data_IF_931246887953
#
_entry.id   IF_931246887953
#
_cell.length_a   1.000
_cell.length_b   1.000
_cell.length_c   1.000
_cell.angle_alpha   90.00
_cell.angle_beta   90.00
_cell.angle_gamma   90.00
#
_symmetry.space_group_name_H-M   'P 1'
#
loop_
_entity.id
_entity.type
_entity.pdbx_description
1 polymer ?
#
# COMPACT_ATOMS: atom_id res chain seq x y z
N UNK A 1 24.84 8.37 -3.34
CA UNK A 1 26.19 8.31 -2.55
C UNK A 1 26.65 8.72 -4.71
N UNK A 2 26.43 9.73 -5.22
CA UNK A 2 27.01 9.71 -6.35
C UNK A 2 28.14 10.14 -6.85
N UNK A 3 28.69 11.24 -6.02
CA UNK A 3 29.74 11.81 -5.64
C UNK A 3 30.00 12.64 -3.82
N UNK A 4 30.87 12.88 -3.21
CA UNK A 4 31.30 12.92 -2.13
C UNK A 4 30.13 14.51 -1.55
N UNK A 5 30.56 14.68 -0.73
CA UNK A 5 29.87 16.13 -0.11
C UNK A 5 30.70 17.36 -0.83
N UNK A 6 31.78 17.12 -0.45
CA UNK A 6 32.66 18.32 -1.17
C UNK A 6 32.55 18.47 -2.26
N UNK A 7 32.65 17.51 -3.37
CA UNK A 7 32.52 17.55 -4.96
C UNK A 7 30.74 17.90 -5.19
N UNK A 8 30.16 17.86 -4.49
CA UNK A 8 28.38 18.08 -4.46
C UNK A 8 28.61 19.50 -4.29
N UNK A 9 28.94 19.92 -2.95
CA UNK A 9 29.37 21.45 -2.82
C UNK A 9 29.74 21.94 -3.77
N UNK A 10 31.42 21.78 -4.09
CA UNK A 10 31.71 22.83 -5.48
C UNK A 10 30.73 22.69 -6.52
N UNK A 11 30.38 21.55 -7.11
CA UNK A 11 29.44 21.44 -8.40
C UNK A 11 28.50 22.51 -8.22
N UNK A 12 27.57 22.44 -7.31
CA UNK A 12 26.67 23.17 -6.97
C UNK A 12 27.00 24.86 -7.06
N UNK A 13 27.79 25.30 -6.25
CA UNK A 13 28.65 26.39 -6.13
C UNK A 13 29.24 27.05 -6.95
N UNK A 14 29.76 26.39 -8.04
CA UNK A 14 30.54 26.82 -9.46
C UNK A 14 28.80 27.17 -10.38
N UNK A 15 28.09 26.07 -10.31
CA UNK A 15 27.00 26.17 -11.55
C UNK A 15 26.23 27.67 -10.39
N UNK A 16 26.35 27.94 -9.57
CA UNK A 16 25.35 28.91 -8.79
C UNK A 16 26.11 30.29 -9.72
N UNK A 17 27.64 30.31 -9.39
CA UNK A 17 28.24 31.40 -9.85
C UNK A 17 28.46 31.49 -10.71
N UNK A 18 28.78 30.52 -12.19
CA UNK A 18 28.42 30.68 -13.75
C UNK A 18 27.12 31.42 -13.87
N UNK A 19 26.12 30.87 -13.55
CA UNK A 19 24.94 31.33 -13.71
C UNK A 19 24.67 32.55 -13.44
N UNK A 20 24.79 33.06 -12.57
CA UNK A 20 24.97 34.58 -12.12
C UNK A 20 25.78 35.23 -12.70
N UNK A 21 27.04 35.12 -13.42
CA UNK A 21 27.56 35.69 -14.34
C UNK A 21 27.19 36.18 -15.46
N UNK A 22 26.10 35.21 -16.33
CA UNK A 22 25.25 35.70 -17.13
C UNK A 22 24.37 36.64 -17.27
N UNK A 23 24.57 37.15 -18.29
CA UNK A 23 23.31 38.65 -18.53
C UNK A 23 22.13 38.44 -18.38
N UNK A 24 21.26 39.00 -17.34
CA UNK A 24 19.75 38.82 -16.92
C UNK A 24 19.00 39.57 -18.17
N UNK A 25 19.12 39.07 -19.19
CA UNK A 25 18.22 39.36 -20.28
C UNK A 25 17.05 38.42 -20.72
N UNK A 26 17.29 36.91 -20.12
CA UNK A 26 16.12 35.98 -20.38
C UNK A 26 14.79 35.76 -19.13
N UNK A 27 13.62 35.78 -20.03
CA UNK A 27 12.78 34.92 -19.34
C UNK A 27 12.34 33.86 -19.43
N UNK A 28 11.93 33.39 -18.40
CA UNK A 28 11.23 32.00 -18.24
C UNK A 28 9.61 31.99 -17.88
N UNK A 29 8.78 31.05 -18.62
CA UNK A 29 7.30 31.35 -18.46
C UNK A 29 6.37 29.99 -18.11
N UNK A 30 5.68 29.55 -17.50
CA UNK A 30 5.05 28.26 -17.83
C UNK A 30 4.02 28.70 -18.56
N UNK A 31 2.85 27.79 -18.87
CA UNK A 31 2.36 27.56 -19.98
C UNK A 31 1.53 26.38 -20.14
N UNK A 32 0.18 26.46 -19.75
CA UNK A 32 -1.13 25.18 -19.82
C UNK A 32 -1.15 25.01 -21.00
N UNK A 33 0.05 24.34 -21.55
CA UNK A 33 -0.47 23.10 -22.96
C UNK A 33 0.37 22.20 -22.79
N UNK A 34 0.10 21.07 -23.81
CA UNK A 34 0.72 19.66 -24.49
C UNK A 34 2.49 20.24 -25.12
N UNK A 35 3.34 19.22 -24.80
CA UNK A 35 4.72 19.60 -25.23
C UNK A 35 4.77 19.82 -26.53
N UNK A 36 3.88 19.13 -27.44
CA UNK A 36 3.84 19.35 -29.02
C UNK A 36 3.46 20.58 -29.67
N UNK A 37 2.29 21.05 -28.51
CA UNK A 37 1.72 22.37 -28.85
C UNK A 37 3.00 23.22 -28.28
N UNK A 38 3.65 23.19 -27.36
CA UNK A 38 4.75 24.09 -27.20
C UNK A 38 6.00 24.67 -27.51
N UNK A 39 6.33 23.26 -28.25
CA UNK A 39 7.17 23.19 -29.15
C UNK A 39 7.07 23.50 -31.04
N UNK A 40 6.02 23.13 -31.20
CA UNK A 40 5.68 24.29 -32.39
C UNK A 40 5.40 25.81 -32.49
N UNK A 41 4.85 26.31 -31.40
CA UNK A 41 4.80 27.62 -30.73
C UNK A 41 6.44 28.37 -30.55
N UNK A 42 7.52 27.52 -30.43
CA UNK A 42 8.64 27.91 -30.38
C UNK A 42 9.50 28.12 -31.49
N UNK A 43 8.92 27.20 -32.76
CA UNK A 43 9.83 26.80 -33.45
C UNK A 43 10.62 27.90 -34.63
N UNK A 44 9.64 29.16 -34.25
CA UNK A 44 10.29 30.46 -35.18
C UNK A 44 11.66 31.07 -34.27
N UNK A 45 11.70 30.31 -32.97
CA UNK A 45 12.57 31.50 -32.19
C UNK A 45 13.53 30.73 -31.80
N UNK A 46 14.46 30.28 -32.24
CA UNK A 46 15.68 29.32 -31.70
C UNK A 46 16.41 30.17 -30.61
N UNK A 47 16.18 31.32 -30.00
CA UNK A 47 16.56 31.41 -28.59
C UNK A 47 15.88 31.22 -27.61
N UNK A 48 14.69 30.48 -27.37
CA UNK A 48 13.78 29.67 -27.06
C UNK A 48 13.83 28.30 -26.78
N UNK A 49 13.53 27.71 -25.63
CA UNK A 49 13.74 26.30 -25.60
C UNK A 49 12.74 25.84 -24.68
N UNK A 50 12.48 24.41 -24.61
CA UNK A 50 11.19 24.25 -23.40
C UNK A 50 12.54 23.68 -22.23
N UNK A 51 12.25 24.09 -20.97
CA UNK A 51 13.07 24.41 -20.01
C UNK A 51 12.50 22.77 -19.04
N UNK A 52 11.00 23.10 -19.37
CA UNK A 52 10.53 21.91 -18.00
C UNK A 52 9.48 21.50 -18.95
N UNK A 53 9.32 19.96 -19.23
CA UNK A 53 8.07 19.17 -18.81
C UNK A 53 7.37 18.91 -17.52
N UNK A 54 6.67 19.75 -17.02
CA UNK A 54 6.45 19.21 -15.69
C UNK A 54 4.62 18.42 -15.10
N UNK A 55 4.71 18.09 -16.24
CA UNK A 55 2.67 17.90 -16.41
C UNK A 55 2.40 17.50 -18.22
N UNK A 56 1.57 16.73 -17.57
CA UNK A 56 1.31 16.55 -19.41
C UNK A 56 0.42 17.84 -20.64
N UNK A 57 -0.03 18.69 -19.71
CA UNK A 57 -0.29 20.00 -19.60
C UNK A 57 -0.03 21.64 -18.78
N UNK A 58 1.47 21.06 -18.44
CA UNK A 58 2.55 22.12 -17.91
C UNK A 58 3.73 22.22 -18.26
N UNK A 59 3.96 22.77 -19.37
CA UNK A 59 5.20 23.40 -19.90
C UNK A 59 5.80 24.61 -19.28
N UNK A 60 7.46 24.70 -19.34
CA UNK A 60 8.06 26.10 -19.33
C UNK A 60 8.99 26.00 -19.90
N UNK A 61 8.75 27.27 -20.89
CA UNK A 61 9.59 27.99 -22.25
C UNK A 61 10.68 28.72 -21.61
N UNK A 62 11.63 29.03 -21.94
CA UNK A 62 12.92 29.84 -21.49
C UNK A 62 13.52 30.30 -22.37
N UNK A 63 14.13 31.43 -22.69
CA UNK A 63 15.12 31.67 -23.83
C UNK A 63 14.70 33.32 -23.58
N UNK A 64 15.31 34.04 -24.55
CA UNK A 64 15.65 35.63 -25.02
C UNK A 64 13.93 36.18 -24.19
N UNK A 65 14.31 37.16 -23.91
CA UNK A 65 13.26 38.38 -23.17
C UNK A 65 11.98 38.77 -23.99
N UNK A 66 12.48 39.16 -25.18
CA UNK A 66 12.16 39.76 -26.52
C UNK A 66 10.82 38.61 -27.07
N UNK A 67 11.93 37.63 -27.44
CA UNK A 67 11.11 36.74 -28.06
C UNK A 67 10.06 35.54 -26.68
N UNK A 68 10.26 35.29 -25.65
CA UNK A 68 9.55 35.06 -24.64
C UNK A 68 8.39 36.02 -24.45
N UNK A 69 8.23 37.31 -24.71
CA UNK A 69 7.48 38.53 -24.81
C UNK A 69 6.13 38.12 -25.41
N UNK A 70 6.68 38.07 -27.28
CA UNK A 70 6.06 37.55 -28.10
C UNK A 70 5.26 36.11 -28.31
N UNK A 71 5.93 35.17 -27.53
CA UNK A 71 5.52 33.80 -27.82
C UNK A 71 4.20 34.03 -27.25
N UNK A 72 4.16 34.30 -25.36
CA UNK A 72 3.41 34.62 -24.35
C UNK A 72 1.92 35.54 -25.22
N UNK A 73 2.03 37.04 -25.88
CA UNK A 73 1.10 37.44 -26.76
C UNK A 73 0.42 36.54 -27.52
N UNK A 74 1.28 35.89 -28.37
CA UNK A 74 0.68 34.88 -29.54
C UNK A 74 0.00 33.77 -28.33
N UNK A 75 0.30 33.07 -27.51
CA UNK A 75 -0.17 32.09 -26.72
C UNK A 75 -1.47 32.73 -25.76
N UNK A 76 -1.38 33.82 -25.24
CA UNK A 76 -2.92 34.77 -24.83
C UNK A 76 -3.66 34.68 -25.67
N UNK A 77 -3.38 35.19 -27.13
CA UNK A 77 -4.37 35.61 -28.14
C UNK A 77 -5.31 34.51 -28.05
N UNK A 78 -4.64 33.18 -28.31
CA UNK A 78 -5.09 31.66 -28.18
C UNK A 78 -6.17 31.31 -27.04
N UNK A 79 -5.76 32.03 -25.98
CA UNK A 79 -7.10 31.33 -25.13
C UNK A 79 -6.04 30.65 -24.05
N UNK A 80 -4.48 30.34 -24.42
CA UNK A 80 -3.93 29.63 -23.52
C UNK A 80 -3.10 30.40 -22.63
N UNK A 81 -3.40 30.11 -21.05
CA UNK A 81 -3.11 30.43 -20.19
C UNK A 81 -1.30 30.40 -20.13
N UNK A 82 -0.86 31.62 -19.65
CA UNK A 82 1.15 31.87 -19.51
C UNK A 82 0.60 32.74 -17.90
N UNK A 83 2.43 32.30 -17.39
CA UNK A 83 2.45 32.67 -16.25
C UNK A 83 3.93 33.06 -15.75
N UNK A 84 4.44 33.88 -16.04
CA UNK A 84 5.79 34.86 -16.32
C UNK A 84 6.65 34.16 -14.57
N UNK A 85 7.61 33.31 -14.74
CA UNK A 85 8.16 32.94 -13.49
C UNK A 85 8.73 33.89 -13.28
N UNK A 86 8.90 34.31 -11.78
CA UNK A 86 10.13 35.16 -11.22
C UNK A 86 11.47 34.48 -10.72
N UNK A 87 12.37 34.64 -12.01
CA UNK A 87 13.67 33.78 -11.80
C UNK A 87 14.23 34.69 -12.70
N UNK A 88 15.29 34.54 -12.09
CA UNK A 88 16.95 35.90 -12.70
C UNK A 88 17.68 35.72 -13.92
N UNK A 89 17.47 34.65 -14.31
CA UNK A 89 18.22 34.21 -15.91
C UNK A 89 17.37 32.99 -16.44
N UNK A 90 17.28 32.25 -17.61
CA UNK A 90 16.97 31.94 -18.56
C UNK A 90 17.31 30.68 -18.85
N UNK A 91 16.98 29.55 -17.43
CA UNK A 91 17.60 28.82 -17.18
C UNK A 91 16.76 27.32 -18.16
N UNK A 92 17.95 26.60 -18.66
CA UNK A 92 17.48 25.44 -19.67
C UNK A 92 17.15 26.18 -21.12
N UNK A 93 17.95 26.70 -21.18
CA UNK A 93 18.05 27.99 -22.65
C UNK A 93 19.29 27.95 -23.69
N UNK A 94 19.37 28.42 -24.53
CA UNK A 94 20.51 28.03 -25.40
C UNK A 94 20.84 29.52 -24.85
N UNK A 95 20.61 30.51 -23.70
CA UNK A 95 21.79 31.47 -22.58
C UNK A 95 22.12 30.89 -21.84
N UNK A 96 21.94 29.84 -21.59
CA UNK A 96 22.91 28.87 -20.60
C UNK A 96 24.66 28.17 -21.51
N UNK A 97 24.70 28.52 -22.48
CA UNK A 97 25.72 27.62 -23.40
C UNK A 97 27.07 28.84 -23.40
N UNK A 98 26.89 29.99 -22.86
CA UNK A 98 28.50 30.20 -22.61
C UNK A 98 29.52 30.08 -21.52
N UNK A 99 28.60 29.51 -20.82
CA UNK A 99 29.12 28.85 -19.22
C UNK A 99 28.88 27.19 -19.73
N UNK A 100 28.73 26.89 -20.65
CA UNK A 100 29.03 24.94 -20.64
C UNK A 100 30.40 24.40 -20.43
N UNK A 101 31.01 25.25 -21.29
CA UNK A 101 32.46 25.02 -21.61
C UNK A 101 33.32 24.98 -19.70
N UNK A 102 33.45 26.46 -18.91
CA UNK A 102 33.73 26.38 -17.73
C UNK A 102 33.38 25.41 -16.51
N UNK A 103 31.97 25.07 -16.93
CA UNK A 103 31.51 24.15 -15.77
C UNK A 103 31.71 22.79 -16.27
N UNK A 104 32.18 22.66 -17.59
CA UNK A 104 32.48 20.90 -18.10
C UNK A 104 34.12 20.98 -17.30
N UNK A 105 34.72 21.87 -17.17
CA UNK A 105 36.22 21.83 -16.36
C UNK A 105 35.96 21.19 -15.25
N UNK A 106 35.22 21.89 -14.61
CA UNK A 106 34.51 21.45 -13.01
C UNK A 106 34.40 20.33 -12.68
N UNK A 107 33.26 19.97 -13.43
CA UNK A 107 32.86 18.33 -13.81
C UNK A 107 33.47 17.52 -13.74
N UNK A 108 34.51 17.33 -14.71
CA UNK A 108 36.05 16.12 -14.83
C UNK A 108 36.94 16.44 -13.82
N UNK A 109 36.72 17.24 -12.87
CA UNK A 109 37.75 17.50 -11.87
C UNK A 109 36.71 16.74 -10.68
N UNK A 110 35.64 16.06 -10.73
CA UNK A 110 34.52 15.40 -9.68
C UNK A 110 34.74 13.97 -10.29
N UNK A 111 35.25 13.04 -8.97
CA UNK A 111 34.68 11.83 -9.18
C UNK A 111 33.06 11.20 -9.17
N UNK A 112 32.30 10.34 -10.02
CA UNK A 112 30.87 9.96 -10.47
C UNK A 112 30.87 8.33 -9.84
N UNK A 113 30.60 7.90 -8.50
CA UNK A 113 30.33 6.51 -8.51
C UNK A 113 28.60 6.59 -8.66
N UNK A 114 28.43 4.88 -8.77
CA UNK A 114 26.85 4.35 -9.18
C UNK A 114 25.91 4.97 -7.90
N UNK A 115 24.81 5.25 -8.03
CA UNK A 115 23.89 5.39 -7.44
C UNK A 115 23.86 3.77 -6.63
N UNK A 116 23.45 4.38 -5.12
CA UNK A 116 23.30 2.66 -4.05
C UNK A 116 21.79 3.05 -4.55
N UNK A 117 21.08 4.17 -4.42
CA UNK A 117 19.54 4.18 -4.27
C UNK A 117 19.32 4.38 -5.93
N UNK A 118 17.78 3.83 -6.77
CA UNK A 118 17.72 3.97 -7.90
C UNK A 118 17.13 5.34 -8.15
N UNK A 119 18.29 6.16 -9.30
CA UNK A 119 17.67 7.54 -9.37
C UNK A 119 17.11 7.74 -10.66
N UNK A 120 16.62 8.37 -10.65
CA UNK A 120 16.08 8.96 -12.37
C UNK A 120 16.30 10.27 -12.61
N UNK A 121 16.82 10.11 -14.03
CA UNK A 121 17.52 11.28 -14.72
C UNK A 121 16.21 12.76 -15.16
N UNK A 122 16.80 13.60 -14.82
CA UNK A 122 15.84 14.98 -15.05
C UNK A 122 16.26 14.96 -16.44
N UNK A 123 17.19 14.60 -17.39
CA UNK A 123 17.22 15.08 -18.71
C UNK A 123 16.95 13.81 -19.74
N UNK A 124 16.71 12.75 -19.13
CA UNK A 124 15.92 11.59 -20.18
C UNK A 124 14.20 11.26 -18.88
N UNK A 125 14.34 11.09 -18.13
CA UNK A 125 12.94 10.65 -17.37
C UNK A 125 12.92 9.30 -16.98
N UNK A 126 14.31 8.73 -17.35
CA UNK A 126 14.33 6.93 -17.41
C UNK A 126 15.53 6.86 -15.59
N UNK A 127 15.84 5.72 -15.77
CA UNK A 127 16.69 5.47 -14.29
C UNK A 127 18.32 5.85 -15.04
N UNK A 128 18.72 5.73 -13.99
CA UNK A 128 20.30 6.46 -14.35
C UNK A 128 21.20 4.53 -14.66
N UNK A 129 22.02 4.76 -15.44
CA UNK A 129 22.45 3.71 -15.93
C UNK A 129 24.03 4.74 -16.43
N UNK A 130 24.95 3.35 -16.44
CA UNK A 130 26.57 4.29 -16.29
C UNK A 130 26.99 5.00 -17.60
N UNK A 131 25.98 5.73 -18.24
CA UNK A 131 26.10 7.12 -19.47
C UNK A 131 26.04 8.39 -18.81
N UNK A 132 25.15 7.92 -17.37
CA UNK A 132 24.96 9.69 -16.77
C UNK A 132 26.14 9.77 -15.07
N UNK A 133 27.21 8.48 -15.12
CA UNK A 133 28.07 8.73 -13.99
C UNK A 133 28.95 9.63 -15.48
N UNK A 134 29.02 10.78 -15.80
CA UNK A 134 30.00 11.46 -16.69
C UNK A 134 30.08 13.07 -16.46
N UNK A 135 30.57 13.58 -16.82
CA UNK A 135 30.76 15.32 -16.94
C UNK A 135 29.85 15.74 -17.81
N UNK A 136 29.55 14.69 -18.41
CA UNK A 136 28.58 15.22 -20.11
C UNK A 136 27.62 15.33 -19.62
N UNK A 137 26.81 14.74 -18.30
CA UNK A 137 25.62 14.56 -17.83
C UNK A 137 24.95 15.50 -17.49
N UNK A 138 26.07 16.27 -16.64
CA UNK A 138 25.78 17.05 -15.96
C UNK A 138 26.02 18.79 -16.96
N UNK A 139 27.04 18.87 -17.73
CA UNK A 139 26.68 19.63 -18.83
C UNK A 139 25.59 19.63 -19.46
N UNK A 140 24.90 18.73 -19.77
CA UNK A 140 23.50 18.31 -20.91
C UNK A 140 22.42 18.83 -19.19
N UNK A 141 22.52 18.67 -18.58
CA UNK A 141 21.59 18.84 -17.76
C UNK A 141 21.54 20.14 -17.37
N UNK A 142 22.10 20.92 -18.14
CA UNK A 142 22.49 22.70 -17.56
C UNK A 142 21.67 23.46 -18.61
N UNK A 143 21.62 22.46 -20.01
CA UNK A 143 21.04 23.06 -21.05
C UNK A 143 19.41 21.92 -21.80
N UNK A 144 19.28 20.89 -20.95
CA UNK A 144 18.50 20.26 -21.64
C UNK A 144 17.17 20.23 -20.42
N UNK A 145 16.09 20.40 -20.86
CA UNK A 145 14.39 20.05 -20.51
C UNK A 145 14.81 19.30 -19.25
N UNK A 146 14.11 19.44 -18.50
CA UNK A 146 13.29 19.08 -17.31
C UNK A 146 12.57 17.98 -17.54
N UNK A 147 13.10 16.66 -17.58
CA UNK A 147 11.56 15.72 -17.73
C UNK A 147 11.38 15.00 -16.54
N UNK A 148 10.59 16.38 -15.94
CA UNK A 148 9.75 15.45 -14.95
C UNK A 148 8.65 14.68 -14.60
N UNK A 149 8.30 15.12 -15.53
CA UNK A 149 6.68 14.45 -16.29
C UNK A 149 7.17 12.89 -16.14
N UNK A 150 7.97 12.88 -17.21
CA UNK A 150 8.42 11.21 -17.50
C UNK A 150 9.01 10.47 -16.82
N UNK A 151 9.31 11.30 -15.32
CA UNK A 151 10.04 10.59 -14.00
C UNK A 151 8.69 10.19 -13.52
N UNK A 152 7.79 11.05 -13.15
CA UNK A 152 6.71 10.26 -12.92
C UNK A 152 5.79 9.36 -13.21
N UNK A 153 5.95 9.63 -14.33
CA UNK A 153 5.08 8.00 -15.58
C UNK A 153 6.01 6.83 -15.36
N UNK A 154 7.25 6.75 -15.22
CA UNK A 154 8.11 5.92 -14.67
C UNK A 154 7.69 5.40 -13.81
N UNK A 155 7.83 6.22 -12.76
CA UNK A 155 7.58 5.81 -11.15
C UNK A 155 5.94 5.14 -11.59
N UNK A 156 5.06 5.84 -11.83
CA UNK A 156 3.56 5.10 -11.99
C UNK A 156 4.17 3.65 -12.63
N UNK A 157 4.47 3.84 -13.87
CA UNK A 157 4.77 2.21 -14.73
C UNK A 157 5.12 1.34 -13.51
N UNK A 158 5.77 1.30 -13.06
CA UNK A 158 6.37 0.85 -11.37
C UNK A 158 5.45 0.44 -10.32
N UNK A 159 4.42 1.07 -10.28
CA UNK A 159 3.58 0.86 -9.15
C UNK A 159 4.09 1.29 -7.89
N UNK A 160 4.71 2.74 -8.05
CA UNK A 160 5.31 3.63 -6.95
C UNK A 160 4.64 4.24 -6.34
N UNK A 161 3.38 3.75 -5.50
CA UNK A 161 2.14 4.80 -4.59
C UNK A 161 2.74 5.76 -3.63
N UNK A 162 3.99 5.80 -3.21
CA UNK A 162 4.08 6.60 -1.84
C UNK A 162 5.39 7.65 -2.58
N UNK A 163 5.19 8.92 -2.46
CA UNK A 163 6.23 10.28 -2.74
C UNK A 163 6.41 11.07 -1.79
N UNK A 164 7.29 11.12 -1.70
CA UNK A 164 7.66 11.93 -0.28
C UNK A 164 8.67 13.28 -1.21
N UNK A 165 8.18 14.56 -1.26
CA UNK A 165 9.09 16.00 -1.34
C UNK A 165 9.71 16.06 0.28
N UNK A 166 10.43 16.14 -0.05
CA UNK A 166 11.87 16.37 0.87
C UNK A 166 12.55 17.75 0.20
N UNK A 167 11.57 19.11 1.11
CA UNK A 167 12.25 20.62 0.59
C UNK A 167 11.39 21.33 2.03
N UNK A 168 11.81 22.92 1.28
CA UNK A 168 11.05 23.40 2.73
C UNK A 168 9.25 23.54 2.30
N UNK A 169 9.27 23.32 0.54
CA UNK A 169 8.01 23.68 -0.08
C UNK A 169 7.58 22.73 -0.39
N UNK A 170 6.31 22.08 -0.61
CA UNK A 170 5.48 21.09 -1.20
C UNK A 170 5.77 21.29 -2.82
N UNK A 171 6.35 22.04 -3.63
CA UNK A 171 6.09 22.35 -5.15
C UNK A 171 5.99 21.05 -6.02
N UNK A 172 6.93 20.12 -6.03
CA UNK A 172 6.90 19.42 -7.08
C UNK A 172 5.82 18.16 -6.79
N UNK A 173 5.43 18.14 -5.50
CA UNK A 173 3.96 17.29 -4.96
C UNK A 173 2.85 17.87 -6.13
N UNK A 174 2.39 19.12 -6.51
CA UNK A 174 1.57 19.92 -6.84
C UNK A 174 2.12 19.22 -8.15
N UNK A 175 2.89 18.89 -8.73
CA UNK A 175 3.11 19.00 -10.20
C UNK A 175 3.00 17.56 -10.61
N UNK A 176 3.64 16.60 -9.81
CA UNK A 176 3.35 15.02 -9.85
C UNK A 176 2.04 14.36 -9.95
N UNK A 177 1.19 15.38 -8.81
CA UNK A 177 -0.58 15.11 -8.70
C UNK A 177 -1.11 15.08 -10.16
N UNK A 178 -0.46 16.51 -11.46
CA UNK A 178 -0.97 16.71 -12.33
C UNK A 178 -0.39 15.96 -13.24
N UNK A 179 0.05 14.78 -13.12
CA UNK A 179 0.84 14.03 -14.14
C UNK A 179 -0.12 12.44 -13.90
N UNK A 180 -1.28 12.02 -13.24
CA UNK A 180 -1.34 10.94 -12.45
C UNK A 180 -3.03 11.44 -12.31
N UNK A 181 -3.69 10.31 -12.26
CA UNK A 181 -4.95 10.51 -11.69
C UNK A 181 -5.35 10.82 -10.56
N UNK A 182 -5.88 11.53 -10.14
CA UNK A 182 -6.61 11.84 -8.83
C UNK A 182 -6.33 11.01 -7.57
N UNK A 183 -6.73 9.68 -7.76
CA UNK A 183 -6.60 8.99 -6.68
C UNK A 183 -5.08 7.90 -6.77
N UNK A 184 -4.84 8.59 -7.52
CA UNK A 184 -3.06 7.64 -7.49
C UNK A 184 -2.14 8.18 -6.92
N UNK A 185 -1.74 7.08 -5.41
CA UNK A 185 -0.80 7.18 -4.70
C UNK A 185 -0.81 8.30 -3.58
N UNK A 186 -0.12 8.38 -2.61
CA UNK A 186 0.46 9.14 -1.27
C UNK A 186 0.68 10.33 -1.74
N UNK A 187 1.25 11.04 -1.39
CA UNK A 187 1.76 12.49 -1.76
C UNK A 187 1.98 13.19 -0.61
N UNK A 188 3.64 13.13 0.14
CA UNK A 188 3.34 13.76 1.38
C UNK A 188 4.37 14.61 1.01
N UNK A 189 3.98 15.99 1.78
CA UNK A 189 5.40 16.93 2.28
C UNK A 189 6.32 16.64 3.47
N UNK A 190 7.39 16.82 3.31
CA UNK A 190 8.78 16.42 4.51
C UNK A 190 8.49 18.23 5.11
N UNK A 191 8.07 19.28 4.32
CA UNK A 191 8.08 20.41 5.51
C UNK A 191 6.95 21.15 5.01
N UNK A 192 6.73 22.50 5.80
CA UNK A 192 6.11 24.05 5.09
C UNK A 192 6.61 24.64 6.24
N UNK A 193 6.61 26.02 5.40
CA UNK A 193 7.04 26.83 5.79
C UNK A 193 5.67 27.49 7.16
N UNK A 194 6.16 27.96 8.64
CA UNK A 194 5.73 28.00 9.93
C UNK A 194 5.23 26.59 10.44
N UNK A 195 5.05 25.53 9.72
CA UNK A 195 5.00 24.61 9.85
C UNK A 195 5.30 23.24 9.99
N UNK A 196 6.77 23.59 9.80
CA UNK A 196 7.74 22.32 9.76
C UNK A 196 8.03 21.25 10.29
N UNK A 197 7.57 21.48 12.25
CA UNK A 197 7.50 20.25 12.56
C UNK A 197 6.21 19.25 12.80
N UNK A 198 5.02 20.25 12.50
CA UNK A 198 4.34 19.42 12.50
C UNK A 198 3.71 18.76 11.38
N UNK A 199 3.87 19.24 9.73
CA UNK A 199 4.17 18.51 8.58
C UNK A 199 5.18 17.13 8.73
N UNK A 200 6.44 17.47 9.00
CA UNK A 200 7.62 16.30 9.21
C UNK A 200 6.55 15.06 10.07
N UNK A 201 5.76 15.24 11.48
CA UNK A 201 5.40 14.12 11.95
C UNK A 201 3.64 13.47 11.57
N UNK A 202 3.71 14.46 10.61
CA UNK A 202 2.06 14.44 9.83
C UNK A 202 2.68 12.75 8.32
N UNK A 203 3.63 13.74 8.06
CA UNK A 203 4.59 12.44 6.98
C UNK A 203 4.57 11.34 7.18
N UNK A 204 5.67 11.40 8.30
CA UNK A 204 5.95 10.56 9.61
C UNK A 204 4.76 9.55 9.60
N UNK A 205 3.89 9.87 9.71
CA UNK A 205 2.47 9.17 10.30
C UNK A 205 1.61 8.44 9.09
N UNK A 206 2.03 9.00 7.98
CA UNK A 206 1.40 8.58 7.31
C UNK A 206 2.22 7.60 6.46
N UNK A 207 3.23 7.82 6.28
CA UNK A 207 4.15 6.70 6.27
C UNK A 207 4.33 5.60 6.92
N UNK A 208 4.13 5.38 8.13
CA UNK A 208 4.12 4.29 9.06
C UNK A 208 2.26 3.35 8.72
N UNK A 209 1.60 4.14 8.38
CA UNK A 209 0.51 3.70 8.12
C UNK A 209 0.30 3.22 7.07
N UNK A 210 1.12 3.95 5.97
CA UNK A 210 1.51 2.94 4.64
C UNK A 210 2.29 1.59 4.50
N UNK A 211 2.80 1.01 5.78
CA UNK A 211 3.52 0.45 5.55
C UNK A 211 5.22 0.30 5.60
N UNK A 212 5.43 1.91 5.76
CA UNK A 212 7.13 2.47 5.09
C UNK A 212 7.58 1.52 6.63
N UNK A 213 8.63 1.08 6.63
CA UNK A 213 9.45 0.81 8.00
C UNK A 213 10.47 1.80 8.46
N UNK A 214 10.21 2.34 9.49
CA UNK A 214 10.62 3.23 9.94
C UNK A 214 11.43 3.49 11.25
N UNK A 215 12.99 3.35 11.26
CA UNK A 215 14.13 3.48 12.02
C UNK A 215 13.43 4.32 13.49
N UNK A 216 12.52 4.03 14.23
CA UNK A 216 12.31 4.92 15.25
C UNK A 216 13.26 5.13 16.07
N UNK A 217 14.60 4.10 16.52
CA UNK A 217 15.56 4.61 17.13
C UNK A 217 16.45 5.76 16.75
N UNK A 218 16.49 5.64 15.75
CA UNK A 218 17.30 7.07 14.63
C UNK A 218 16.28 8.19 15.11
N UNK A 219 15.11 8.05 14.73
CA UNK A 219 14.14 9.22 15.16
C UNK A 219 14.03 9.82 16.01
N UNK A 220 13.84 8.92 16.97
CA UNK A 220 14.05 9.59 18.45
C UNK A 220 15.58 9.41 19.12
N UNK A 221 16.39 10.15 18.53
CA UNK A 221 17.74 10.25 19.18
C UNK A 221 17.66 10.77 20.84
N UNK A 222 16.91 10.69 21.41
CA UNK A 222 16.88 10.81 22.79
C UNK A 222 17.38 9.79 23.86
N UNK A 223 18.72 10.64 24.46
CA UNK A 223 19.21 8.92 25.47
C UNK A 223 18.36 8.91 26.45
N UNK A 224 17.17 9.68 26.83
CA UNK A 224 16.34 9.99 27.74
C UNK A 224 15.18 9.23 27.75
N UNK A 225 14.69 8.57 26.84
CA UNK A 225 13.46 7.81 26.23
C UNK A 225 13.29 6.83 27.29
N UNK A 226 12.46 6.28 28.05
CA UNK A 226 12.06 5.33 28.60
C UNK A 226 10.94 4.62 28.05
N UNK A 227 11.20 3.09 28.22
CA UNK A 227 10.29 2.33 28.01
C UNK A 227 8.88 2.35 28.73
N UNK A 228 7.53 2.70 28.34
CA UNK A 228 6.86 2.70 29.03
C UNK A 228 5.39 1.79 28.87
N UNK A 229 4.92 1.12 30.15
CA UNK A 229 4.32 0.09 29.79
C UNK A 229 2.86 0.82 29.20
N UNK A 230 2.43 0.62 28.04
CA UNK A 230 1.31 0.77 27.52
C UNK A 230 -0.06 -0.22 28.33
N UNK A 231 -1.41 0.55 28.32
CA UNK A 231 -2.40 -0.23 28.17
C UNK A 231 -2.28 -2.09 27.46
N UNK A 232 -2.64 -2.93 27.75
CA UNK A 232 -2.65 -4.44 26.60
C UNK A 232 -3.86 -3.79 25.61
N UNK A 233 -3.84 -4.28 24.50
CA UNK A 233 -5.07 -4.42 23.46
C UNK A 233 -6.48 -5.28 24.41
N UNK A 234 -7.14 -4.43 24.37
CA UNK A 234 -8.96 -4.96 25.31
C UNK A 234 -9.02 -5.98 24.33
N UNK A 235 -8.58 -7.52 24.66
CA UNK A 235 -9.08 -8.57 23.96
C UNK A 235 -11.04 -9.07 24.33
N UNK A 236 -11.01 -8.91 22.93
CA UNK A 236 -12.35 -9.72 22.97
C UNK A 236 -12.65 -10.96 23.34
N UNK A 237 -12.78 -11.35 24.48
CA UNK A 237 -12.86 -13.05 24.89
C UNK A 237 -14.07 -14.17 24.19
N UNK A 238 -13.70 -14.54 23.42
CA UNK A 238 -14.79 -16.03 22.87
C UNK A 238 -14.21 -17.22 23.60
N UNK A 239 -15.15 -17.61 24.51
CA UNK A 239 -14.91 -19.10 24.39
C UNK A 239 -14.74 -19.98 23.81
N UNK A 240 -13.70 -20.47 22.59
CA UNK A 240 -13.23 -21.44 21.77
C UNK A 240 -13.13 -22.31 22.78
N UNK A 241 -13.27 -23.50 23.69
CA UNK A 241 -12.72 -24.16 24.19
C UNK A 241 -13.97 -25.40 24.21
N UNK A 242 -13.61 -26.47 23.79
CA UNK A 242 -14.89 -27.48 23.72
C UNK A 242 -15.28 -27.93 24.91
N UNK A 243 -16.69 -27.73 24.90
CA UNK A 243 -16.99 -28.10 26.47
C UNK A 243 -16.61 -29.59 26.66
N UNK A 244 -15.70 -30.34 27.85
CA UNK A 244 -15.86 -31.45 28.20
C UNK A 244 -16.94 -31.57 29.42
N UNK A 245 -17.81 -32.45 28.45
CA UNK A 245 -19.29 -32.68 29.27
C UNK A 245 -18.22 -34.03 30.63
N UNK A 246 -18.24 -33.39 31.72
CA UNK A 246 -18.39 -34.14 32.82
C UNK A 246 -19.26 -34.86 33.02
N UNK A 247 -20.12 -35.97 32.12
CA UNK A 247 -21.02 -36.73 32.55
C UNK A 247 -20.47 -37.68 33.79
N UNK A 248 -21.31 -37.67 34.81
CA UNK A 248 -20.46 -37.91 36.00
C UNK A 248 -20.33 -40.18 35.43
N UNK A 249 -19.25 -40.70 35.87
CA UNK A 249 -18.81 -42.08 36.03
C UNK A 249 -19.82 -42.88 35.23
N UNK A 250 -19.29 -42.84 33.64
CA UNK A 250 -19.70 -43.98 32.95
C UNK A 250 -18.24 -43.89 32.14
N UNK A 251 -17.73 -45.31 31.96
CA UNK A 251 -16.42 -45.28 30.73
C UNK A 251 -16.70 -44.80 29.17
N UNK A 252 -15.88 -44.40 28.44
CA UNK A 252 -15.71 -44.09 27.19
C UNK A 252 -17.39 -44.47 26.52
N UNK A 253 -18.02 -43.65 25.72
CA UNK A 253 -19.51 -43.35 25.25
C UNK A 253 -19.01 -44.46 23.97
N UNK A 254 -19.52 -45.60 23.82
CA UNK A 254 -19.57 -46.28 22.64
C UNK A 254 -20.37 -45.56 21.55
N UNK A 255 -21.14 -44.93 21.89
CA UNK A 255 -21.67 -43.49 20.26
C UNK A 255 -21.93 -42.67 21.20
N UNK A 256 -21.84 -41.63 20.62
CA UNK A 256 -22.89 -40.42 20.89
C UNK A 256 -24.72 -40.05 20.94
N UNK A 257 -25.10 -41.03 20.54
CA UNK A 257 -26.31 -41.72 20.60
C UNK A 257 -26.31 -43.14 21.42
N UNK A 258 -25.57 -43.79 21.84
CA UNK A 258 -25.30 -44.86 22.87
C UNK A 258 -24.52 -44.90 23.52
N UNK A 259 -24.48 -44.76 24.85
CA UNK A 259 -23.73 -44.98 25.88
C UNK A 259 -23.14 -46.00 26.72
N UNK A 260 -23.83 -46.30 27.06
CA UNK A 260 -23.15 -47.99 27.57
C UNK A 260 -24.28 -48.76 27.14
N UNK A 261 -23.14 -50.13 27.33
CA UNK A 261 -24.24 -51.67 27.37
C UNK A 261 -24.31 -51.83 29.20
N UNK A 262 -25.91 -52.14 29.29
CA UNK A 262 -25.94 -52.93 30.21
C UNK A 262 -25.57 -54.07 30.46
N UNK A 263 -25.21 -54.96 31.21
CA UNK A 263 -25.07 -56.10 31.74
C UNK A 263 -26.17 -56.49 32.23
N UNK A 264 -27.29 -57.44 31.93
CA UNK A 264 -28.03 -58.33 32.75
C UNK A 264 -28.14 -59.73 32.58
N UNK A 265 -29.02 -60.32 33.40
CA UNK A 265 -29.23 -62.01 33.44
C UNK A 265 -29.99 -62.48 32.44
N UNK A 266 -30.79 -61.56 31.67
CA UNK A 266 -31.86 -61.65 30.38
C UNK A 266 -30.74 -62.00 29.00
N UNK A 267 -31.53 -62.88 27.67
CA UNK A 267 -30.96 -62.75 26.81
C UNK A 267 -30.63 -61.57 26.12
N UNK A 268 -31.32 -60.85 26.57
CA UNK A 268 -31.60 -59.60 25.46
C UNK A 268 -30.36 -58.83 25.72
N UNK A 269 -29.69 -58.50 24.62
CA UNK A 269 -28.61 -57.40 25.00
C UNK A 269 -29.34 -55.61 24.96
N UNK A 270 -29.23 -54.55 26.35
CA UNK A 270 -29.41 -53.43 26.30
C UNK A 270 -28.76 -53.00 26.39
N UNK A 271 -28.68 -51.73 25.44
CA UNK A 271 -28.01 -50.77 25.40
C UNK A 271 -28.76 -49.13 26.06
N UNK A 272 -28.22 -48.56 27.29
CA UNK A 272 -28.65 -46.96 27.54
C UNK A 272 -28.01 -45.39 27.07
N UNK A 273 -28.92 -44.71 26.65
CA UNK A 273 -27.67 -43.63 26.65
C UNK A 273 -29.09 -42.59 27.90
N UNK A 274 -28.38 -41.46 27.85
CA UNK A 274 -29.20 -40.31 28.61
C UNK A 274 -29.00 -39.57 27.76
N UNK A 275 -30.50 -38.36 26.93
CA UNK A 275 -30.38 -37.34 26.01
C UNK A 275 -30.81 -36.83 26.80
N UNK A 276 -31.23 -35.23 26.46
CA UNK A 276 -31.87 -34.29 26.14
C UNK A 276 -31.74 -33.40 25.34
N UNK A 277 -32.40 -31.99 25.49
CA UNK A 277 -32.73 -31.03 24.21
C UNK A 277 -31.17 -30.62 23.72
N UNK A 278 -30.26 -30.69 24.74
CA UNK A 278 -28.74 -30.13 24.62
C UNK A 278 -27.51 -31.15 24.63
N UNK A 279 -27.91 -32.42 24.58
CA UNK A 279 -26.81 -33.29 24.65
C UNK A 279 -27.23 -34.94 23.89
N UNK A 280 -27.04 -34.87 23.01
CA UNK A 280 -25.79 -34.22 21.95
C UNK A 280 -26.50 -32.82 21.83
N UNK A 281 -25.76 -31.98 21.74
CA UNK A 281 -25.98 -30.98 21.20
C UNK A 281 -27.09 -30.44 20.19
N UNK A 282 -26.84 -31.15 18.75
CA UNK A 282 -26.98 -30.92 17.29
C UNK A 282 -28.92 -31.69 17.36
N UNK A 283 -29.41 -32.01 18.69
CA UNK A 283 -30.59 -32.37 19.15
C UNK A 283 -31.45 -31.48 19.16
N UNK A 284 -31.33 -30.02 19.41
CA UNK A 284 -31.43 -28.92 19.84
C UNK A 284 -31.89 -28.73 18.25
N UNK A 285 -31.55 -28.46 16.92
CA UNK A 285 -31.33 -28.03 15.96
C UNK A 285 -32.61 -28.38 15.03
N UNK A 286 -33.28 -29.78 15.60
CA UNK A 286 -34.62 -30.29 15.36
C UNK A 286 -35.82 -30.02 15.69
N UNK A 287 -36.12 -29.11 15.52
CA UNK A 287 -37.57 -28.62 16.42
C UNK A 287 -38.80 -28.86 15.51
N UNK A 288 -39.44 -29.35 16.54
CA UNK A 288 -41.11 -29.22 15.35
C UNK A 288 -42.43 -28.85 16.30
N UNK A 289 -43.03 -27.42 15.63
CA UNK A 289 -43.68 -27.04 16.83
C UNK A 289 -43.43 -26.01 17.97
N UNK A 290 -41.86 -25.38 17.43
CA UNK A 290 -41.36 -25.35 18.24
C UNK A 290 -40.04 -25.94 19.80
N UNK A 291 -41.03 -26.99 19.63
CA UNK A 291 -40.33 -28.35 20.67
C UNK A 291 -39.45 -28.91 19.92
N UNK A 292 -38.20 -29.26 20.54
CA UNK A 292 -37.41 -30.33 20.14
C UNK A 292 -37.65 -31.73 20.46
N UNK A 293 -37.50 -32.21 18.95
CA UNK A 293 -38.18 -33.80 18.95
C UNK A 293 -36.79 -34.56 18.31
N UNK A 294 -36.95 -35.66 18.98
CA UNK A 294 -35.78 -36.60 18.19
C UNK A 294 -35.47 -37.01 17.55
N UNK A 295 -35.05 -37.08 16.06
CA UNK A 295 -35.15 -37.16 14.41
C UNK A 295 -35.10 -38.83 14.62
N UNK A 296 -35.90 -39.02 13.16
CA UNK A 296 -36.40 -40.61 13.02
C UNK A 296 -34.56 -40.52 12.52
N UNK A 297 -34.18 -40.13 11.98
CA UNK A 297 -32.67 -40.20 11.52
C UNK A 297 -31.93 -40.94 12.79
N UNK A 298 -32.18 -40.56 14.24
CA UNK A 298 -31.03 -40.75 15.06
C UNK A 298 -31.89 -42.12 15.96
N UNK A 299 -32.96 -42.27 15.19
CA UNK A 299 -33.31 -43.68 15.87
C UNK A 299 -32.57 -44.69 15.23
N UNK A 300 -32.67 -44.77 13.64
CA UNK A 300 -32.30 -45.00 12.69
C UNK A 300 -30.77 -45.42 13.11
N UNK A 301 -30.21 -44.51 13.50
CA UNK A 301 -28.59 -44.17 14.21
C UNK A 301 -28.27 -45.31 15.46
N UNK A 302 -29.09 -45.21 16.06
CA UNK A 302 -29.38 -45.72 17.86
C UNK A 302 -29.34 -47.06 17.15
N UNK A 303 -30.51 -47.47 16.13
CA UNK A 303 -30.33 -49.08 15.84
C UNK A 303 -29.19 -49.65 15.18
N UNK A 304 -29.02 -49.11 14.11
CA UNK A 304 -27.90 -49.63 13.43
C UNK A 304 -26.30 -49.64 14.12
N UNK A 305 -26.06 -48.36 15.47
CA UNK A 305 -24.94 -48.83 15.76
C UNK A 305 -25.11 -49.99 16.90
N UNK A 306 -26.58 -50.34 17.66
CA UNK A 306 -26.51 -50.72 18.17
C UNK A 306 -26.56 -52.77 17.81
N UNK A 307 -26.83 -52.82 16.60
CA UNK A 307 -26.68 -53.66 15.72
C UNK A 307 -25.76 -54.61 15.51
N UNK A 308 -24.79 -53.55 14.62
CA UNK A 308 -23.22 -53.28 14.58
C UNK A 308 -22.02 -54.07 16.23
N UNK A 309 -22.83 -53.43 16.88
CA UNK A 309 -22.06 -53.69 18.17
C UNK A 309 -22.76 -55.19 18.72
N UNK A 310 -23.59 -55.48 18.26
CA UNK A 310 -24.30 -56.95 18.64
C UNK A 310 -23.96 -58.25 17.55
N UNK A 311 -23.57 -57.64 16.47
CA UNK A 311 -23.19 -58.86 15.44
C UNK A 311 -21.92 -58.71 14.96
N UNK A 312 -21.22 -57.66 15.53
CA UNK A 312 -20.09 -57.66 14.84
C UNK A 312 -19.80 -57.48 13.28
N UNK A 313 -20.61 -56.71 12.66
CA UNK A 313 -20.84 -56.40 11.46
C UNK A 313 -20.91 -55.00 11.06
N UNK A 314 -19.97 -54.67 10.23
CA UNK A 314 -19.71 -53.37 9.72
C UNK A 314 -21.31 -52.77 8.78
N UNK A 315 -21.85 -53.84 7.91
CA UNK A 315 -23.37 -53.50 7.41
C UNK A 315 -24.27 -54.37 7.71
N UNK A 316 -24.73 -53.32 8.29
CA UNK A 316 -26.91 -53.58 8.54
C UNK A 316 -27.78 -53.23 8.28
N UNK A 317 -28.64 -53.47 7.52
CA UNK A 317 -29.70 -53.06 6.60
C UNK A 317 -30.80 -53.44 7.91
N UNK A 318 -31.48 -52.06 8.20
CA UNK A 318 -33.07 -51.71 9.17
C UNK A 318 -34.25 -52.35 7.90
N UNK A 319 -34.68 -53.15 8.08
CA UNK A 319 -36.14 -53.09 7.54
C UNK A 319 -37.42 -53.39 8.11
N UNK A 320 -38.62 -52.56 7.68
CA UNK A 320 -39.74 -52.81 8.58
C UNK A 320 -39.71 -51.94 10.00
N UNK A 321 -38.81 -50.95 9.89
CA UNK A 321 -38.83 -49.94 10.69
C UNK A 321 -40.38 -49.12 11.04
N UNK A 322 -40.71 -49.08 12.22
CA UNK A 322 -42.16 -48.64 12.58
C UNK A 322 -41.59 -47.21 13.87
N UNK A 323 -42.09 -46.56 14.15
CA UNK A 323 -42.24 -45.16 15.22
C UNK A 323 -43.64 -44.65 15.55
N UNK A 324 -43.82 -45.78 16.85
CA UNK A 324 -44.62 -45.98 17.59
C UNK A 324 -45.18 -44.00 18.13
N UNK A 325 -44.50 -43.57 18.47
CA UNK A 325 -44.34 -42.18 18.92
C UNK A 325 -43.13 -40.96 19.08
N UNK A 326 -43.68 -39.93 18.86
CA UNK A 326 -41.87 -38.90 19.00
C UNK A 326 -41.96 -38.97 20.38
N UNK A 327 -40.48 -38.81 20.54
CA UNK A 327 -39.44 -38.65 21.77
C UNK A 327 -39.42 -37.67 21.92
N UNK A 328 -40.50 -36.54 22.49
CA UNK A 328 -39.56 -34.66 22.77
C UNK A 328 -38.79 -34.91 24.05
N UNK A 329 -37.95 -33.94 23.64
CA UNK A 329 -35.99 -33.68 24.78
C UNK A 329 -36.30 -32.24 25.15
N UNK A 330 -36.50 -32.18 26.69
CA UNK A 330 -36.39 -31.12 27.27
C UNK A 330 -35.00 -31.21 27.52
N UNK A 331 -34.83 -29.96 28.32
CA UNK A 331 -33.04 -29.87 28.98
C UNK A 331 -33.58 -31.07 30.36
N UNK A 332 -34.32 -31.65 30.76
CA UNK A 332 -33.74 -32.47 31.69
C UNK A 332 -33.63 -33.95 30.70
N UNK A 333 -32.68 -34.42 31.38
CA UNK A 333 -32.35 -35.86 31.06
C UNK A 333 -33.40 -37.07 30.74
N UNK A 334 -33.15 -37.69 30.04
CA UNK A 334 -34.21 -38.66 29.31
C UNK A 334 -33.43 -39.87 29.52
N UNK A 335 -33.80 -41.09 29.93
CA UNK A 335 -33.06 -42.54 29.51
C UNK A 335 -33.59 -42.87 28.78
N UNK A 336 -32.92 -43.53 27.66
CA UNK A 336 -33.44 -43.94 26.27
C UNK A 336 -32.72 -45.54 26.22
N UNK A 337 -33.44 -46.83 26.16
CA UNK A 337 -32.62 -47.74 25.86
C UNK A 337 -33.14 -48.78 24.55
N UNK A 338 -32.10 -49.39 24.14
CA UNK A 338 -32.11 -50.00 22.35
C UNK A 338 -32.14 -51.26 23.38
N UNK A 339 -32.94 -52.10 22.98
CA UNK A 339 -32.93 -53.80 23.14
C UNK A 339 -32.75 -54.62 22.51
N UNK A 340 -31.96 -55.57 21.72
CA UNK A 340 -31.38 -56.27 20.80
C UNK A 340 -31.93 -57.44 21.28
#
# INVERSE_FOLDING_TARGET
NVFTLEDAVRMVAARGRLMQSLPMSGKMVSVVTDEVSAKAAIAEFPSVSIAAVNAPQSIVLSGEGQAIDLIVDRLNSQGIKTTVLNVSHAFHSPLMEPILHEFRIIAESVNFNPPSIKLLSNVTGEPWDDTQLSPEYWVEHLRSAVRFSDGIDYAKSKNIGVFVEIGPKPTLLGLGRNCVPSEFGIWLPSLRPKFEWSTLLECIQKLYVAGVDLDWKKFFKCPKLRRIHLPNYPWQYQRCWTEVVTSGRSGPRLHPLIHQKIENASKSIIFESTLSANNPAYLNDHRVFGETVFPASAFFEMATVAANLVFDHDEVALKHVTIGRALVLSDEPVKVQVIA
#
